data_IF_931520585976
#
_entry.id   IF_931520585976
#
_cell.length_a   1.000
_cell.length_b   1.000
_cell.length_c   1.000
_cell.angle_alpha   90.00
_cell.angle_beta   90.00
_cell.angle_gamma   90.00
#
_symmetry.space_group_name_H-M   'P 1'
#
loop_
_entity.id
_entity.type
_entity.pdbx_description
1 polymer ?
#
# COMPACT_ATOMS: atom_id res chain seq x y z
N UNK A 1 -1.49 -6.77 -7.72
CA UNK A 1 -0.92 -5.72 -7.90
C UNK A 1 1.15 -6.24 -8.06
N UNK A 2 1.38 -4.83 -8.70
CA UNK A 2 3.16 -5.39 -8.36
C UNK A 2 3.37 -5.45 -7.16
N UNK A 3 2.86 -5.35 -6.10
CA UNK A 3 3.29 -5.44 -4.97
C UNK A 3 3.67 -6.40 -4.42
N UNK A 4 2.17 -7.56 -4.69
CA UNK A 4 2.20 -8.97 -4.79
C UNK A 4 3.00 -9.74 -5.14
N UNK A 5 4.68 -9.34 -5.66
CA UNK A 5 5.98 -10.11 -5.90
C UNK A 5 6.76 -10.44 -4.67
N UNK A 6 6.15 -9.83 -3.99
CA UNK A 6 7.03 -10.16 -2.34
C UNK A 6 6.35 -11.06 -1.82
N UNK A 7 5.19 -11.80 -2.41
CA UNK A 7 4.47 -13.13 -1.88
C UNK A 7 6.11 -14.29 -2.08
N UNK A 8 6.48 -13.98 -3.76
CA UNK A 8 7.63 -14.97 -3.62
C UNK A 8 8.46 -14.57 -2.81
N UNK A 9 9.05 -13.86 -1.66
CA UNK A 9 9.60 -13.94 -0.60
C UNK A 9 9.23 -14.42 0.70
N UNK A 10 7.74 -14.89 1.04
CA UNK A 10 7.53 -14.97 1.79
C UNK A 10 7.82 -16.64 2.70
N UNK A 11 7.79 -16.76 3.86
CA UNK A 11 8.22 -18.29 4.32
C UNK A 11 7.06 -18.83 5.52
N UNK A 12 6.42 -19.86 5.10
CA UNK A 12 6.37 -20.68 3.61
C UNK A 12 6.26 -19.76 2.22
N UNK A 13 6.39 -19.88 0.94
CA UNK A 13 5.89 -19.47 -0.38
C UNK A 13 4.10 -19.14 -0.23
N UNK A 14 3.77 -20.49 0.01
CA UNK A 14 2.14 -21.01 -0.54
C UNK A 14 2.02 -21.64 1.09
N UNK A 15 0.82 -20.97 1.61
CA UNK A 15 0.41 -21.79 2.40
C UNK A 15 -1.06 -21.03 2.64
N UNK A 16 -2.31 -21.69 2.22
CA UNK A 16 -3.67 -20.99 2.12
C UNK A 16 -4.59 -20.57 3.31
N UNK A 17 -4.10 -21.15 4.59
CA UNK A 17 -4.67 -21.00 5.84
C UNK A 17 -3.94 -19.65 6.16
N UNK A 18 -3.02 -18.94 6.16
CA UNK A 18 -2.64 -18.15 6.89
C UNK A 18 -3.24 -16.89 6.74
N UNK A 19 -3.02 -15.83 7.33
CA UNK A 19 -2.90 -14.65 7.23
C UNK A 19 -2.12 -13.98 6.13
N UNK A 20 -2.17 -12.63 5.02
CA UNK A 20 -1.50 -12.72 4.46
C UNK A 20 -0.46 -11.29 4.67
N UNK A 21 -0.94 -10.51 6.06
CA UNK A 21 0.08 -9.62 6.67
C UNK A 21 0.94 -9.94 7.42
N UNK A 22 2.16 -9.64 7.54
CA UNK A 22 3.26 -9.65 8.17
C UNK A 22 4.02 -10.81 7.94
N UNK A 23 4.10 -11.49 6.80
CA UNK A 23 4.78 -12.11 6.45
C UNK A 23 5.66 -12.21 5.48
N UNK A 24 5.48 -11.34 5.03
CA UNK A 24 6.52 -11.02 3.21
C UNK A 24 6.54 -9.21 3.84
N UNK A 25 7.40 -8.98 2.93
CA UNK A 25 8.30 -7.37 3.35
C UNK A 25 7.31 -6.25 2.99
N UNK A 26 6.49 -6.32 1.82
CA UNK A 26 5.78 -5.08 1.79
C UNK A 26 4.16 -5.00 1.90
N UNK A 27 3.85 -6.43 2.76
CA UNK A 27 2.73 -6.60 3.65
C UNK A 27 2.83 -6.31 5.34
N UNK A 28 4.05 -5.75 5.96
CA UNK A 28 4.01 -5.23 7.12
C UNK A 28 3.57 -4.38 7.33
N UNK A 29 3.16 -3.97 8.67
CA UNK A 29 2.92 -2.66 8.95
C UNK A 29 3.20 -1.58 9.14
N UNK A 30 5.16 -1.62 9.12
CA UNK A 30 5.35 -0.46 8.60
C UNK A 30 5.30 -0.47 6.83
N UNK A 31 5.13 -0.91 6.08
CA UNK A 31 4.46 -0.92 4.79
C UNK A 31 3.28 -0.45 4.49
N UNK A 32 2.35 -0.53 5.31
CA UNK A 32 0.73 -0.28 5.47
C UNK A 32 1.16 1.50 6.09
N UNK A 33 1.51 1.49 6.81
CA UNK A 33 1.92 2.79 7.41
C UNK A 33 3.03 3.97 6.31
N UNK A 34 3.34 3.37 5.39
CA UNK A 34 4.36 4.14 4.19
C UNK A 34 2.64 4.08 3.09
N UNK A 35 2.15 3.58 3.49
CA UNK A 35 0.94 3.58 1.68
C UNK A 35 0.39 4.54 2.51
N UNK A 36 -0.40 4.56 3.90
CA UNK A 36 -1.23 5.66 4.59
C UNK A 36 -0.57 7.05 4.37
N UNK A 37 1.32 7.02 4.98
CA UNK A 37 1.53 8.14 4.42
C UNK A 37 1.21 8.54 2.96
N UNK A 38 1.73 7.78 2.19
CA UNK A 38 1.60 7.88 0.35
C UNK A 38 0.32 8.77 -0.06
N UNK A 39 -0.59 8.27 0.95
CA UNK A 39 -2.39 8.83 0.32
C UNK A 39 -2.51 10.20 1.34
N UNK A 40 -2.13 10.30 2.07
CA UNK A 40 -2.52 11.07 3.08
C UNK A 40 -1.34 12.46 3.11
N UNK A 41 -0.57 12.53 2.71
CA UNK A 41 0.78 13.44 2.60
C UNK A 41 0.11 14.01 1.47
N UNK A 42 -0.30 13.62 0.30
CA UNK A 42 -0.75 14.76 -1.15
C UNK A 42 -1.89 15.73 -0.54
N UNK A 43 -2.70 15.21 0.45
CA UNK A 43 -3.43 15.79 1.17
C UNK A 43 -3.26 17.71 1.85
N UNK A 44 -2.50 17.41 2.87
CA UNK A 44 -1.67 17.91 3.83
C UNK A 44 -0.71 18.97 2.67
N UNK A 45 0.00 18.76 1.91
CA UNK A 45 0.73 19.29 0.99
C UNK A 45 0.23 19.64 -0.27
N UNK A 46 -1.19 19.95 -0.30
CA UNK A 46 -2.23 20.63 -1.60
C UNK A 46 -2.22 21.87 -1.30
N UNK A 47 -1.50 22.51 0.24
CA UNK A 47 -1.61 23.73 0.05
C UNK A 47 -0.03 24.47 -0.64
N UNK A 48 0.75 23.35 -1.27
CA UNK A 48 1.76 24.06 -2.16
C UNK A 48 1.40 24.17 -3.14
N UNK A 49 0.77 24.87 -4.33
CA UNK A 49 0.62 25.39 -5.09
C UNK A 49 1.52 25.80 -5.87
N UNK A 50 2.86 25.37 -6.31
CA UNK A 50 3.76 25.67 -7.27
C UNK A 50 4.19 25.64 -8.83
N UNK A 51 2.89 24.37 -9.23
CA UNK A 51 2.87 24.29 -10.47
C UNK A 51 2.03 23.10 -10.77
N UNK A 52 1.30 23.32 -12.30
CA UNK A 52 0.41 21.80 -12.88
C UNK A 52 1.19 20.97 -12.87
N UNK A 53 2.46 20.73 -13.28
CA UNK A 53 3.06 19.17 -12.99
C UNK A 53 2.95 18.76 -11.80
N UNK A 54 3.59 19.70 -10.70
CA UNK A 54 2.90 18.86 -9.19
C UNK A 54 1.47 18.95 -9.09
N UNK A 55 0.79 19.16 -9.42
CA UNK A 55 -0.27 18.51 -8.83
C UNK A 55 -0.59 17.45 -9.35
N UNK A 56 -0.60 17.10 -10.65
CA UNK A 56 -0.83 15.90 -11.22
C UNK A 56 0.02 14.90 -10.78
N UNK A 57 2.00 14.98 -10.28
CA UNK A 57 1.87 14.14 -9.65
C UNK A 57 0.70 13.82 -8.32
N UNK A 58 0.99 14.81 -7.47
CA UNK A 58 0.10 15.09 -6.17
C UNK A 58 -0.76 13.86 -6.47
N UNK A 59 -1.53 14.15 -7.21
CA UNK A 59 -2.89 12.76 -7.73
C UNK A 59 -2.16 11.87 -8.04
N UNK A 60 -1.31 11.67 -8.47
CA UNK A 60 -0.73 9.80 -8.99
C UNK A 60 -0.72 9.21 -7.62
N UNK A 61 0.35 10.18 -6.85
CA UNK A 61 0.75 9.58 -6.04
C UNK A 61 -0.28 9.06 -4.65
N UNK A 62 -1.48 9.57 -4.43
CA UNK A 62 -2.57 9.84 -3.99
C UNK A 62 -3.19 8.39 -4.55
N UNK A 63 -3.49 8.28 -5.70
CA UNK A 63 -4.26 7.32 -6.20
C UNK A 63 -3.77 5.87 -6.11
N UNK A 64 -2.62 5.46 -6.17
CA UNK A 64 -1.13 4.71 -5.97
C UNK A 64 -1.70 4.41 -4.62
N UNK A 65 -1.31 5.00 -3.75
CA UNK A 65 -1.59 4.82 -2.36
C UNK A 65 -2.79 4.55 -2.12
N UNK A 66 -3.87 5.02 -2.72
CA UNK A 66 -4.90 4.56 -1.89
C UNK A 66 -5.36 3.05 -2.82
N UNK A 67 -4.46 3.00 -4.07
CA UNK A 67 -4.49 1.41 -4.45
C UNK A 67 -4.05 0.36 -3.12
N UNK A 68 -2.84 0.76 -3.50
CA UNK A 68 -2.31 0.24 -2.46
C UNK A 68 -2.95 -0.53 -0.90
N UNK A 69 -3.64 0.66 0.01
CA UNK A 69 -4.70 0.47 1.11
C UNK A 69 -5.67 -0.41 0.99
N UNK A 70 -6.07 -0.70 -0.73
CA UNK A 70 -7.25 -1.06 -0.74
C UNK A 70 -6.78 -2.84 -0.85
N UNK A 71 -5.92 -3.08 -1.21
CA UNK A 71 -5.18 -3.90 -1.59
C UNK A 71 -4.64 -4.85 -0.11
N UNK A 72 -3.90 -3.92 0.58
CA UNK A 72 -3.81 -4.57 2.10
C UNK A 72 -5.26 -4.73 2.58
N UNK A 73 -6.09 -3.81 2.31
CA UNK A 73 -7.17 -4.34 3.06
C UNK A 73 -8.37 -5.61 2.75
N UNK A 74 -7.70 -6.09 1.29
CA UNK A 74 -8.12 -7.64 0.58
C UNK A 74 -7.57 -8.27 1.56
N UNK A 75 -6.23 -8.52 1.06
CA UNK A 75 -5.30 -9.25 1.67
C UNK A 75 -5.26 -9.50 3.47
N UNK A 76 -5.99 -8.25 4.22
CA UNK A 76 -5.94 -8.40 5.43
C UNK A 76 -7.52 -9.35 5.71
N UNK A 77 -8.36 -9.17 4.79
CA UNK A 77 -9.78 -10.19 5.03
C UNK A 77 -9.11 -11.89 5.18
N UNK A 78 -8.11 -12.15 4.90
CA UNK A 78 -8.12 -13.95 4.87
C UNK A 78 -7.47 -13.72 6.21
N UNK A 79 -7.45 -12.69 7.61
CA UNK A 79 -7.22 -13.34 8.72
C UNK A 79 -8.25 -12.93 9.66
N UNK A 80 -9.21 -13.20 9.01
CA UNK A 80 -10.80 -13.02 9.73
C UNK A 80 -11.23 -14.11 9.06
N UNK A 81 -11.37 -14.78 8.04
CA UNK A 81 -12.15 -16.04 7.61
C UNK A 81 -11.22 -16.87 7.32
#
# INVERSE_FOLDING_TARGET
MVVDADHLLANPVYDPNRCSIGFHPLHTIWAIAVYILMFMIPFYLKSWKLSEAGEKWNFRIQLTGLGLLIHMLLDGLDCIV
#
